data_IF_464526987849
#
_entry.id   IF_464526987849
#
_cell.length_a   1.000
_cell.length_b   1.000
_cell.length_c   1.000
_cell.angle_alpha   90.00
_cell.angle_beta   90.00
_cell.angle_gamma   90.00
#
_symmetry.space_group_name_H-M   'P 1'
#
loop_
_entity.id
_entity.type
_entity.pdbx_description
1 polymer ?
#
# COMPACT_ATOMS: atom_id res chain seq x y z
N UNK A 1 -13.49 -8.49 5.95
CA UNK A 1 -12.30 -8.38 5.43
C UNK A 1 -11.92 -6.90 5.64
N UNK A 2 -12.91 -6.07 5.07
CA UNK A 2 -11.91 -4.57 5.55
C UNK A 2 -11.88 -3.99 7.15
N UNK A 3 -12.83 -4.73 7.52
CA UNK A 3 -12.46 -4.85 9.53
C UNK A 3 -11.28 -5.28 9.55
N UNK A 4 -10.73 -6.36 9.24
CA UNK A 4 -9.49 -7.35 9.07
C UNK A 4 -8.31 -6.38 8.79
N UNK A 5 -8.49 -5.46 7.96
CA UNK A 5 -7.63 -4.50 6.90
C UNK A 5 -7.08 -2.85 8.25
N UNK A 6 -8.44 -2.73 9.00
CA UNK A 6 -8.01 -1.20 10.17
C UNK A 6 -7.63 -1.84 11.40
N UNK A 7 -7.89 -3.13 11.32
CA UNK A 7 -7.27 -3.28 13.13
C UNK A 7 -5.89 -3.79 13.44
N UNK A 8 -5.32 -3.64 12.31
CA UNK A 8 -4.04 -3.80 11.61
C UNK A 8 -3.17 -2.24 11.43
N UNK A 9 -3.99 -1.39 11.82
CA UNK A 9 -3.44 0.10 11.04
C UNK A 9 -4.15 0.72 11.74
N UNK A 10 -5.00 0.31 13.13
CA UNK A 10 -5.18 1.36 14.57
C UNK A 10 -4.31 1.72 15.53
N UNK A 11 -3.13 1.08 15.41
CA UNK A 11 -2.49 1.44 16.38
C UNK A 11 -1.49 3.09 15.77
N UNK A 12 -1.41 3.12 13.78
CA UNK A 12 -0.72 3.96 13.35
C UNK A 12 -0.97 5.11 12.60
N UNK A 13 -2.59 5.08 12.91
CA UNK A 13 -3.74 6.22 12.36
C UNK A 13 -3.03 7.43 13.16
N UNK A 14 -2.71 8.50 12.38
CA UNK A 14 -2.95 9.85 12.71
C UNK A 14 -4.49 10.75 12.57
N UNK A 15 -4.81 10.78 13.75
CA UNK A 15 -6.47 11.69 13.57
C UNK A 15 -6.01 13.23 13.42
N UNK A 16 -6.83 13.70 12.63
CA UNK A 16 -6.75 15.34 12.54
C UNK A 16 -8.62 15.50 13.83
N UNK A 17 -8.85 16.15 14.51
CA UNK A 17 -9.89 16.08 15.33
C UNK A 17 -10.03 17.88 15.96
N UNK A 18 -9.46 18.73 15.08
CA UNK A 18 -9.22 20.07 15.22
C UNK A 18 -8.76 21.08 14.09
N UNK A 19 -9.50 21.66 13.81
CA UNK A 19 -8.93 23.20 12.82
C UNK A 19 -8.46 24.25 13.33
N UNK A 20 -7.32 24.77 13.91
CA UNK A 20 -7.54 25.94 14.74
C UNK A 20 -7.92 25.00 15.72
N UNK A 21 -8.48 26.34 16.89
CA UNK A 21 -9.15 26.34 17.53
C UNK A 21 -10.80 25.46 18.14
N UNK A 22 -11.21 25.39 16.42
CA UNK A 22 -12.55 24.54 16.56
C UNK A 22 -12.32 23.31 16.14
N UNK A 23 -13.14 22.45 17.31
CA UNK A 23 -13.29 21.01 17.11
C UNK A 23 -14.01 20.56 15.43
N UNK A 24 -13.33 19.25 15.16
CA UNK A 24 -14.37 18.73 13.44
C UNK A 24 -15.47 18.20 14.17
N UNK A 25 -16.80 18.07 13.71
CA UNK A 25 -17.41 16.95 13.90
C UNK A 25 -17.24 15.72 13.94
N UNK A 26 -16.63 15.21 12.62
CA UNK A 26 -15.96 14.23 12.72
C UNK A 26 -14.69 13.95 12.59
N UNK A 27 -13.36 13.51 13.20
CA UNK A 27 -12.42 13.12 12.92
C UNK A 27 -12.24 12.37 11.78
N UNK A 28 -10.86 13.17 11.37
CA UNK A 28 -10.58 12.87 10.12
C UNK A 28 -9.36 12.17 9.98
N UNK A 29 -8.84 10.80 9.60
CA UNK A 29 -7.81 10.00 9.65
C UNK A 29 -6.83 10.58 8.24
N UNK A 30 -5.36 10.87 8.93
CA UNK A 30 -4.61 10.92 7.90
C UNK A 30 -4.52 9.37 7.05
N UNK A 31 -4.25 9.81 5.70
CA UNK A 31 -4.16 8.51 5.03
C UNK A 31 -2.49 7.50 5.78
N UNK A 32 -2.86 6.37 6.33
CA UNK A 32 -1.69 5.11 6.25
C UNK A 32 -1.27 4.67 4.98
N UNK A 33 -2.33 4.39 4.30
CA UNK A 33 -2.79 3.59 2.55
C UNK A 33 -4.17 3.54 2.07
N UNK A 34 -3.90 3.93 1.06
CA UNK A 34 -5.43 4.32 -0.18
C UNK A 34 -6.35 3.31 -0.05
N UNK A 35 -6.29 1.96 -0.02
CA UNK A 35 -7.46 1.04 -0.53
C UNK A 35 -9.03 1.83 0.18
N UNK A 36 -9.18 2.36 1.62
CA UNK A 36 -10.55 3.03 1.86
C UNK A 36 -10.99 3.67 1.61
N UNK A 37 -10.02 4.28 0.69
CA UNK A 37 -9.95 5.72 0.07
C UNK A 37 -10.70 5.20 -1.17
N UNK A 38 -9.97 4.92 -2.05
CA UNK A 38 -9.77 4.09 -3.49
C UNK A 38 -10.82 3.18 -3.80
N UNK A 39 -11.18 2.05 -2.81
CA UNK A 39 -12.53 0.92 -3.06
C UNK A 39 -13.53 1.59 -3.39
N UNK A 40 -14.31 2.39 -2.71
CA UNK A 40 -15.35 2.81 -2.63
C UNK A 40 -15.69 3.77 -3.87
N UNK A 41 -14.51 4.40 -4.67
CA UNK A 41 -14.87 5.03 -6.00
C UNK A 41 -14.81 3.58 -7.11
N UNK A 42 -14.01 2.88 -7.14
CA UNK A 42 -13.76 1.89 -7.72
C UNK A 42 -14.86 1.14 -8.34
N UNK A 43 -15.95 0.56 -7.02
CA UNK A 43 -17.22 0.39 -6.91
C UNK A 43 -18.32 0.91 -7.65
N UNK A 44 -17.84 2.20 -7.77
CA UNK A 44 -18.89 2.92 -8.59
C UNK A 44 -18.71 3.39 -9.85
N UNK A 45 -17.01 3.22 -10.06
CA UNK A 45 -16.99 3.08 -11.56
C UNK A 45 -16.78 1.69 -12.27
N UNK A 46 -16.26 0.98 -11.57
CA UNK A 46 -16.86 -0.69 -12.38
C UNK A 46 -17.91 -1.03 -12.34
N UNK A 47 -18.92 -1.25 -13.32
CA UNK A 47 -20.16 -1.91 -13.96
C UNK A 47 -20.59 -2.85 -14.47
N UNK A 48 -19.43 -3.19 -15.14
CA UNK A 48 -19.34 -4.06 -16.39
C UNK A 48 -18.17 -4.45 -16.13
N UNK A 49 -17.79 -6.05 -16.76
CA UNK A 49 -16.51 -6.46 -17.35
C UNK A 49 -15.75 -6.06 -18.44
N UNK A 50 -16.43 -4.72 -19.34
CA UNK A 50 -15.85 -3.55 -20.15
C UNK A 50 -15.03 -2.39 -19.15
N UNK A 51 -15.02 -2.37 -17.87
CA UNK A 51 -14.60 -1.36 -17.27
C UNK A 51 -13.26 -1.72 -16.50
N UNK A 52 -12.78 -2.97 -16.86
CA UNK A 52 -11.77 -3.83 -16.35
C UNK A 52 -10.65 -4.15 -17.87
N UNK A 53 -9.71 -4.03 -17.42
CA UNK A 53 -8.47 -4.03 -16.05
C UNK A 53 -8.70 -2.49 -16.11
N UNK A 54 -9.06 -1.53 -14.96
CA UNK A 54 -8.45 -0.62 -14.51
C UNK A 54 -7.40 -0.96 -13.32
N UNK A 55 -6.56 0.28 -13.91
CA UNK A 55 -4.84 0.31 -13.32
C UNK A 55 -4.72 1.94 -12.67
N UNK A 56 -4.46 2.02 -11.77
CA UNK A 56 -4.43 3.42 -11.28
C UNK A 56 -3.17 3.56 -10.66
N UNK A 57 -2.25 4.30 -10.67
CA UNK A 57 -1.28 4.47 -9.44
C UNK A 57 -1.07 6.03 -9.09
N UNK A 58 -0.77 6.46 -7.69
CA UNK A 58 -0.29 7.24 -8.03
C UNK A 58 0.62 7.86 -7.00
N UNK A 59 1.52 9.07 -7.05
CA UNK A 59 2.77 9.30 -6.14
C UNK A 59 2.51 10.52 -4.96
N UNK A 60 2.60 10.07 -3.93
CA UNK A 60 2.10 11.00 -2.95
C UNK A 60 3.06 10.84 -1.47
N UNK A 61 2.82 11.29 -0.46
CA UNK A 61 3.41 11.43 0.73
C UNK A 61 2.22 10.58 1.67
N UNK A 62 2.75 9.43 2.36
CA UNK A 62 1.53 8.83 3.48
C UNK A 62 1.67 8.91 4.98
N UNK A 63 1.25 8.68 5.98
CA UNK A 63 0.98 8.90 7.27
C UNK A 63 1.09 8.06 7.73
N UNK A 64 2.73 7.40 8.29
CA UNK A 64 2.46 5.97 9.40
C UNK A 64 2.96 6.28 11.34
N UNK A 65 1.87 6.40 12.21
CA UNK A 65 2.83 6.73 13.63
C UNK A 65 3.60 5.58 14.09
N UNK A 66 5.08 5.02 13.72
CA UNK A 66 5.75 4.61 14.01
C UNK A 66 5.67 4.87 15.70
N UNK A 67 6.06 3.80 16.01
CA UNK A 67 6.02 3.60 17.65
C UNK A 67 7.12 3.42 18.26
N UNK A 68 7.93 2.33 17.23
CA UNK A 68 9.41 2.51 17.06
C UNK A 68 10.76 3.08 16.55
N UNK A 69 11.86 3.11 16.99
CA UNK A 69 13.07 3.87 16.60
C UNK A 69 12.80 4.09 14.95
N UNK A 70 12.68 5.27 14.53
CA UNK A 70 12.90 5.70 13.23
C UNK A 70 14.50 5.81 12.75
N UNK A 71 14.53 5.23 11.33
CA UNK A 71 15.90 5.63 10.84
C UNK A 71 15.26 6.26 9.03
N UNK A 72 16.79 7.21 9.04
CA UNK A 72 15.61 8.00 8.03
C UNK A 72 16.14 7.02 6.56
N UNK A 73 14.77 7.77 5.56
CA UNK A 73 14.37 6.77 4.95
C UNK A 73 14.21 5.09 4.76
N UNK A 74 14.89 4.64 6.27
CA UNK A 74 14.58 3.10 5.53
C UNK A 74 13.08 2.78 6.81
N UNK A 75 13.01 3.88 7.60
CA UNK A 75 11.49 4.12 8.88
C UNK A 75 11.40 5.51 9.19
N UNK A 76 10.23 6.01 8.66
CA UNK A 76 10.23 7.15 8.90
C UNK A 76 8.13 7.13 9.55
N UNK A 77 8.10 8.61 10.09
CA UNK A 77 6.38 8.59 10.17
C UNK A 77 5.44 9.23 9.16
N UNK A 78 6.74 9.97 8.08
CA UNK A 78 6.36 10.24 6.71
C UNK A 78 7.25 9.58 5.52
N UNK A 79 6.70 9.35 4.62
CA UNK A 79 7.43 8.92 3.53
C UNK A 79 7.05 9.34 2.12
N UNK A 80 7.57 9.41 1.21
CA UNK A 80 7.25 9.32 0.28
C UNK A 80 7.14 7.92 -0.42
N UNK A 81 6.02 7.63 -1.32
CA UNK A 81 6.30 6.74 -1.88
C UNK A 81 5.24 6.67 -3.20
N UNK A 82 4.80 5.49 -3.78
CA UNK A 82 4.24 5.19 -4.76
C UNK A 82 3.39 3.87 -4.55
N UNK A 83 2.07 3.82 -4.80
CA UNK A 83 1.16 3.44 -4.48
C UNK A 83 0.17 3.05 -5.90
N UNK A 84 0.13 1.17 -6.48
CA UNK A 84 -0.25 1.15 -7.43
C UNK A 84 -1.63 0.36 -7.12
N UNK A 85 -2.90 0.69 -7.49
CA UNK A 85 -4.32 -0.50 -7.20
C UNK A 85 -4.81 -0.40 -8.43
N UNK A 86 -5.03 -2.27 -8.59
CA UNK A 86 -5.50 -2.47 -10.13
C UNK A 86 -6.47 -3.67 -9.95
N UNK A 87 -7.85 -3.37 -10.39
CA UNK A 87 -8.56 -4.11 -10.72
C UNK A 87 -8.70 -5.06 -12.09
N UNK A 88 -8.81 -6.35 -12.03
CA UNK A 88 -8.76 -7.44 -13.00
C UNK A 88 -10.27 -8.47 -13.23
N UNK A 89 -10.55 -8.58 -14.09
CA UNK A 89 -11.70 -9.69 -14.72
C UNK A 89 -11.46 -10.86 -14.24
N UNK A 90 -9.91 -11.18 -14.43
CA UNK A 90 -9.69 -12.80 -14.13
C UNK A 90 -8.58 -12.49 -12.77
N UNK A 91 -7.99 -14.09 -12.12
CA UNK A 91 -6.98 -13.79 -11.15
C UNK A 91 -6.13 -14.10 -11.90
N UNK A 92 -5.94 -14.78 -13.10
CA UNK A 92 -4.88 -15.08 -13.84
C UNK A 92 -3.61 -13.24 -13.99
N UNK A 93 -4.70 -12.89 -15.06
CA UNK A 93 -4.31 -11.48 -15.21
C UNK A 93 -4.00 -10.32 -13.57
N UNK A 94 -4.69 -10.78 -12.83
CA UNK A 94 -4.06 -9.60 -11.63
C UNK A 94 -2.90 -10.42 -10.80
N UNK A 95 -2.72 -12.07 -11.16
CA UNK A 95 -1.40 -12.40 -11.11
C UNK A 95 -0.34 -12.25 -11.86
N UNK A 96 -0.40 -12.23 -13.02
CA UNK A 96 0.35 -11.74 -14.04
C UNK A 96 0.71 -10.34 -13.43
N UNK A 97 -0.29 -9.06 -13.38
CA UNK A 97 0.51 -7.95 -12.95
C UNK A 97 1.48 -8.02 -11.86
N UNK A 98 0.88 -8.76 -10.41
CA UNK A 98 1.72 -8.37 -9.06
C UNK A 98 3.27 -8.84 -9.51
N UNK A 99 3.15 -10.12 -10.62
CA UNK A 99 4.49 -10.58 -10.64
C UNK A 99 5.29 -9.87 -11.74
N UNK A 100 4.82 -8.89 -12.63
CA UNK A 100 5.54 -7.46 -13.42
C UNK A 100 5.96 -6.82 -12.88
N UNK A 101 4.85 -5.99 -11.81
CA UNK A 101 5.45 -4.96 -10.30
C UNK A 101 6.68 -5.88 -9.60
N UNK A 102 6.62 -6.74 -9.41
CA UNK A 102 7.62 -7.78 -8.36
C UNK A 102 8.99 -7.33 -9.09
N UNK A 103 8.73 -7.50 -10.32
CA UNK A 103 10.31 -7.95 -11.38
C UNK A 103 10.60 -6.32 -11.91
N UNK A 104 9.84 -4.94 -11.57
CA UNK A 104 10.29 -3.53 -12.03
C UNK A 104 10.56 -2.86 -10.58
N UNK A 105 10.42 -3.62 -9.46
CA UNK A 105 10.72 -3.09 -8.18
C UNK A 105 12.02 -3.43 -8.35
N UNK A 106 11.89 -5.07 -8.55
CA UNK A 106 13.38 -5.88 -8.34
C UNK A 106 14.45 -4.37 -9.75
N UNK A 107 14.02 -4.54 -10.66
CA UNK A 107 15.47 -3.53 -11.48
C UNK A 107 15.14 -2.60 -11.05
N UNK A 108 14.36 -1.61 -10.29
CA UNK A 108 15.03 -0.27 -9.56
C UNK A 108 15.96 -0.47 -8.62
N UNK A 109 16.09 -1.55 -7.93
CA UNK A 109 16.71 -1.70 -6.63
C UNK A 109 18.16 -2.28 -7.87
N UNK A 110 18.12 -3.26 -8.68
CA UNK A 110 19.30 -3.68 -9.23
C UNK A 110 20.44 -3.33 -10.37
N UNK A 111 19.52 -2.43 -11.02
CA UNK A 111 19.37 -1.53 -12.38
C UNK A 111 19.89 0.31 -11.70
N UNK A 112 18.92 0.62 -11.11
CA UNK A 112 19.08 1.68 -11.01
C UNK A 112 19.70 2.48 -9.55
N UNK A 113 19.68 1.43 -8.51
CA UNK A 113 20.27 1.32 -7.49
C UNK A 113 21.83 0.55 -7.24
N UNK A 114 22.03 -0.37 -8.42
CA UNK A 114 23.22 -1.47 -7.80
C UNK A 114 22.93 -1.75 -6.81
N UNK A 115 21.23 -2.09 -5.56
CA UNK A 115 21.11 -3.11 -5.12
C UNK A 115 20.58 -4.33 -5.28
N UNK A 116 21.55 -5.44 -4.77
CA UNK A 116 21.20 -7.13 -4.97
C UNK A 116 19.74 -7.21 -3.99
N UNK A 117 18.56 -7.87 -4.41
CA UNK A 117 17.35 -8.33 -4.13
C UNK A 117 17.00 -9.98 -4.60
N UNK A 118 16.22 -10.09 -3.31
CA UNK A 118 15.86 -11.20 -2.84
C UNK A 118 14.36 -11.30 -3.41
N UNK A 119 13.88 -11.61 -4.23
CA UNK A 119 12.38 -11.72 -4.89
C UNK A 119 11.44 -13.18 -4.38
N UNK A 120 10.49 -12.94 -3.88
CA UNK A 120 9.80 -14.26 -3.18
C UNK A 120 8.68 -13.93 -2.83
N UNK A 121 7.90 -15.18 -1.87
CA UNK A 121 6.42 -14.72 -1.57
C UNK A 121 6.57 -14.52 0.19
N UNK A 122 6.11 -13.87 1.06
CA UNK A 122 5.49 -13.57 2.32
C UNK A 122 5.00 -15.06 2.74
N UNK A 123 5.83 -15.24 4.13
CA UNK A 123 5.02 -16.44 4.92
C UNK A 123 3.52 -16.00 5.08
N UNK A 124 2.62 -17.03 5.82
CA UNK A 124 1.14 -16.29 5.75
C UNK A 124 1.13 -15.65 6.76
N UNK A 125 1.83 -15.64 7.89
CA UNK A 125 1.95 -14.70 9.16
C UNK A 125 2.18 -13.41 8.76
N UNK A 126 3.41 -12.87 7.76
CA UNK A 126 3.72 -12.08 7.07
C UNK A 126 2.98 -11.25 5.84
N UNK A 127 1.73 -12.51 5.53
CA UNK A 127 1.18 -11.56 4.61
C UNK A 127 0.10 -10.07 4.95
N UNK A 128 0.82 -9.37 3.70
CA UNK A 128 -0.55 -8.15 4.50
C UNK A 128 -1.96 -8.67 5.00
N UNK A 129 -2.31 -7.49 5.68
CA UNK A 129 -3.79 -7.81 5.86
C UNK A 129 -5.33 -7.74 4.57
N UNK A 130 -5.65 -9.25 4.91
CA UNK A 130 -6.77 -9.14 3.94
C UNK A 130 -5.95 -9.34 2.50
N UNK A 131 -5.18 -9.88 2.07
CA UNK A 131 -4.29 -10.22 0.97
C UNK A 131 -4.54 -11.99 0.44
N UNK A 132 -4.51 -11.95 -0.65
CA UNK A 132 -4.68 -13.58 -0.75
C UNK A 132 -3.14 -14.40 -0.32
N UNK A 133 -1.71 -13.59 -1.13
CA UNK A 133 -0.63 -13.37 -0.84
C UNK A 133 -0.04 -12.39 -0.92
N UNK A 134 1.49 -12.56 -0.63
CA UNK A 134 2.37 -11.18 -0.36
C UNK A 134 3.50 -11.37 -1.37
N UNK A 135 3.90 -10.86 -2.38
CA UNK A 135 5.08 -10.94 -2.97
C UNK A 135 6.16 -9.95 -2.65
N UNK A 136 7.36 -10.26 -2.27
CA UNK A 136 8.40 -8.61 -1.80
C UNK A 136 9.60 -8.93 -2.39
N UNK A 137 10.29 -7.53 -2.73
CA UNK A 137 12.02 -7.43 -2.80
C UNK A 137 12.49 -8.12 -1.82
N UNK A 138 13.36 -8.53 -1.26
CA UNK A 138 14.20 -8.48 0.38
C UNK A 138 15.97 -8.15 -0.13
N UNK A 139 16.38 -7.26 0.70
CA UNK A 139 17.68 -6.58 0.80
C UNK A 139 18.05 -7.11 1.78
N UNK A 140 19.59 -6.84 1.99
CA UNK A 140 20.23 -7.28 3.35
C UNK A 140 21.07 -6.50 3.17
N UNK A 141 21.79 -5.64 4.48
CA UNK A 141 22.55 -4.61 4.64
C UNK A 141 23.69 -5.74 5.74
N UNK A 142 24.94 -5.86 5.13
CA UNK A 142 26.25 -6.52 6.04
C UNK A 142 26.17 -6.01 7.08
#
# INVERSE_FOLDING_TARGET
QEKDHLTHFDSELAWITRCGDKPLDEPVAVRPTSETIMYPSYAKWIKTHRDLPLKLNQWCSVLRWEVKSTLPFIRGREFLWQEGHTAFYTEEEARAETYSILDLYAKVYEELLAVPVTKGTKSKNETFGGAVYTLSVEAFIP
#
